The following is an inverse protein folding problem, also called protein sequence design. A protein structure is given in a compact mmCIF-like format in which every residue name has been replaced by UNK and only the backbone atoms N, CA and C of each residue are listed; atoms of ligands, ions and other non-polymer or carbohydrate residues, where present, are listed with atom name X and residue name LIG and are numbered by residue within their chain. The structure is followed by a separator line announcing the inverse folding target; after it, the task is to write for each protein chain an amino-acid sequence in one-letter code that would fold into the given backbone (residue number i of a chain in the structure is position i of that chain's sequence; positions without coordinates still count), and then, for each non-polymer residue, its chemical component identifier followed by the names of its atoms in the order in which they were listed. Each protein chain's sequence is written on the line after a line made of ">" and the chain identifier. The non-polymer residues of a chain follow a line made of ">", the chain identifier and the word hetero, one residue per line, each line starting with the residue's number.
data_IF_278121366917
#
_entry.id   IF_278121366917
#
_cell.length_a   1.000
_cell.length_b   1.000
_cell.length_c   1.000
_cell.angle_alpha   90.00
_cell.angle_beta   90.00
_cell.angle_gamma   90.00
#
_symmetry.space_group_name_H-M   'P 1'
#
loop_
_entity.id
_entity.type
_entity.pdbx_description
1 polymer ?
#
# COMPACT_ATOMS: atom_id res chain seq x y z
N UNK A 1 21.09 -34.02 1.76
CA UNK A 1 19.79 -34.77 2.47
C UNK A 1 19.64 -35.09 3.62
N UNK A 2 19.13 -34.25 4.51
CA UNK A 2 18.59 -34.08 5.78
C UNK A 2 17.29 -34.61 6.24
N UNK A 3 16.75 -35.87 6.69
CA UNK A 3 15.88 -35.81 7.01
C UNK A 3 15.62 -35.76 8.27
N UNK A 4 14.89 -34.58 8.64
CA UNK A 4 14.25 -34.57 10.35
C UNK A 4 13.21 -35.61 10.61
N UNK A 5 13.11 -36.75 11.16
CA UNK A 5 12.29 -37.08 11.84
C UNK A 5 11.00 -36.60 12.11
N UNK A 6 10.04 -36.71 11.35
CA UNK A 6 8.76 -36.44 12.21
C UNK A 6 7.84 -37.32 12.57
N UNK A 7 7.55 -37.80 13.48
CA UNK A 7 6.57 -38.34 13.96
C UNK A 7 5.22 -38.66 13.44
N UNK A 8 5.36 -40.26 13.47
CA UNK A 8 3.53 -40.33 12.41
C UNK A 8 2.55 -39.93 13.20
N UNK A 9 1.98 -39.22 11.86
CA UNK A 9 0.32 -38.38 12.21
C UNK A 9 1.05 -36.97 12.71
N UNK A 10 1.35 -36.10 11.23
CA UNK A 10 1.52 -34.76 11.29
C UNK A 10 0.32 -34.08 10.53
N UNK A 11 -0.60 -33.15 11.22
CA UNK A 11 -0.96 -32.82 10.59
C UNK A 11 -0.09 -30.97 10.59
N UNK A 12 -0.29 -30.24 9.21
CA UNK A 12 0.88 -29.41 8.71
C UNK A 12 0.15 -28.32 8.10
N UNK A 13 0.80 -27.20 8.36
CA UNK A 13 0.62 -26.28 7.14
C UNK A 13 2.12 -26.44 6.37
N UNK A 14 1.96 -26.67 4.87
CA UNK A 14 3.68 -27.02 4.20
C UNK A 14 3.50 -25.76 3.12
N UNK A 15 4.68 -25.31 3.21
CA UNK A 15 5.40 -24.36 1.80
C UNK A 15 6.15 -25.03 0.84
N UNK A 16 6.18 -24.55 -0.51
CA UNK A 16 6.88 -24.66 -1.32
C UNK A 16 7.42 -23.62 -2.07
N UNK A 17 8.49 -23.50 -2.18
CA UNK A 17 8.85 -22.07 -3.21
C UNK A 17 9.66 -22.91 -4.83
N UNK A 18 8.95 -21.98 -5.60
CA UNK A 18 9.18 -22.30 -7.04
C UNK A 18 9.17 -21.18 -8.08
N UNK A 19 10.75 -21.50 -8.77
CA UNK A 19 10.99 -20.39 -9.71
C UNK A 19 9.88 -20.30 -11.15
N UNK A 20 9.96 -19.15 -11.49
CA UNK A 20 8.63 -18.75 -12.27
C UNK A 20 9.23 -18.41 -13.70
N UNK A 21 8.43 -18.93 -14.55
CA UNK A 21 9.12 -18.97 -16.21
C UNK A 21 8.28 -17.12 -16.35
N UNK A 22 9.30 -16.39 -16.92
CA UNK A 22 8.56 -14.83 -16.85
C UNK A 22 7.46 -15.12 -18.24
N UNK A 23 6.71 -14.12 -18.71
CA UNK A 23 5.96 -14.20 -19.98
C UNK A 23 6.24 -13.10 -20.70
N UNK A 24 6.11 -13.38 -22.22
CA UNK A 24 6.49 -12.71 -23.21
C UNK A 24 6.00 -11.40 -23.23
N UNK A 25 6.47 -10.03 -23.08
CA UNK A 25 5.81 -9.05 -23.67
C UNK A 25 4.94 -8.93 -24.59
N UNK A 26 4.98 -9.57 -25.74
CA UNK A 26 4.12 -9.71 -26.93
C UNK A 26 2.98 -10.35 -26.38
N UNK A 27 2.62 -10.75 -25.42
CA UNK A 27 1.10 -11.45 -25.17
C UNK A 27 0.97 -10.46 -23.93
N UNK A 28 1.01 -9.96 -23.39
CA UNK A 28 0.69 -8.57 -22.00
C UNK A 28 -0.05 -7.40 -23.17
N UNK A 29 -1.43 -7.39 -22.59
CA UNK A 29 -2.15 -6.51 -22.81
C UNK A 29 -2.57 -5.59 -21.68
N UNK A 30 -3.70 -4.78 -21.79
CA UNK A 30 -3.93 -3.94 -20.12
C UNK A 30 -4.97 -5.03 -19.19
N UNK A 31 -5.25 -6.23 -20.05
CA UNK A 31 -6.17 -6.55 -19.43
C UNK A 31 -5.57 -8.08 -18.95
N UNK A 32 -4.53 -7.99 -19.06
CA UNK A 32 -3.74 -9.93 -18.56
C UNK A 32 -3.03 -9.25 -17.42
N UNK A 33 -3.82 -10.62 -16.13
CA UNK A 33 -3.53 -10.47 -14.81
C UNK A 33 -1.87 -11.18 -14.86
N UNK A 34 -0.97 -9.86 -14.66
CA UNK A 34 0.18 -10.37 -14.77
C UNK A 34 0.91 -9.71 -13.22
N UNK A 35 2.03 -10.26 -12.68
CA UNK A 35 2.78 -10.09 -11.72
C UNK A 35 3.98 -9.62 -12.10
N UNK A 36 4.89 -8.33 -11.57
CA UNK A 36 4.23 -7.41 -10.85
C UNK A 36 2.71 -6.81 -11.94
N UNK A 37 2.29 -5.95 -11.40
CA UNK A 37 1.28 -5.40 -11.93
C UNK A 37 1.56 -4.40 -12.72
N UNK A 38 0.67 -3.97 -14.25
CA UNK A 38 1.17 -3.14 -15.28
C UNK A 38 1.21 -1.96 -14.56
N UNK A 39 0.64 -1.18 -13.45
CA UNK A 39 1.04 0.03 -12.75
C UNK A 39 2.24 0.06 -11.82
N UNK A 40 3.09 -1.25 -11.85
CA UNK A 40 4.31 -1.35 -11.27
C UNK A 40 5.35 -1.52 -12.57
N UNK A 41 6.56 -0.48 -13.11
CA UNK A 41 7.25 -1.09 -13.68
C UNK A 41 7.93 -2.34 -13.73
N UNK A 42 8.87 -3.15 -14.65
CA UNK A 42 9.24 -4.10 -14.46
C UNK A 42 9.80 -4.87 -15.51
N UNK A 43 10.97 -5.24 -15.57
CA UNK A 43 12.15 -5.83 -16.72
C UNK A 43 11.52 -7.79 -17.06
N UNK A 44 10.88 -7.62 -16.39
CA UNK A 44 10.28 -9.15 -16.24
C UNK A 44 8.53 -9.33 -15.22
N UNK A 45 7.81 -9.89 -16.11
CA UNK A 45 6.70 -10.24 -15.45
C UNK A 45 6.01 -11.99 -15.53
N UNK A 46 5.42 -12.16 -14.57
CA UNK A 46 4.89 -13.90 -14.69
C UNK A 46 2.90 -13.90 -14.66
N UNK A 47 2.53 -14.76 -14.95
CA UNK A 47 1.28 -14.69 -15.01
C UNK A 47 0.95 -14.91 -13.30
N UNK A 48 -0.20 -13.90 -12.68
CA UNK A 48 -0.51 -13.89 -11.40
C UNK A 48 -1.53 -14.86 -11.55
N UNK A 49 -2.85 -15.33 -12.65
CA UNK A 49 -3.92 -16.28 -12.10
C UNK A 49 -3.52 -17.22 -12.96
N UNK A 50 -4.41 -18.36 -12.80
CA UNK A 50 -4.51 -19.62 -13.57
C UNK A 50 -5.24 -20.41 -13.66
N UNK A 51 -6.28 -20.37 -14.33
CA UNK A 51 -7.17 -21.57 -14.37
C UNK A 51 -6.74 -23.41 -13.78
N UNK A 52 -5.76 -23.36 -14.09
CA UNK A 52 -5.18 -24.46 -13.92
C UNK A 52 -4.39 -24.64 -12.32
N UNK A 53 -4.56 -24.07 -11.68
CA UNK A 53 -3.90 -23.67 -10.34
C UNK A 53 -2.17 -23.39 -10.99
N UNK A 54 -1.70 -22.90 -11.98
CA UNK A 54 -0.23 -23.11 -12.23
C UNK A 54 0.14 -24.33 -12.63
N UNK A 55 -0.79 -25.34 -12.42
CA UNK A 55 -0.40 -26.86 -12.82
C UNK A 55 0.56 -27.19 -14.47
N UNK A 56 -0.60 -26.58 -15.54
CA UNK A 56 -0.23 -26.50 -16.85
C UNK A 56 1.25 -26.20 -17.06
N UNK A 57 1.74 -27.13 -18.24
CA UNK A 57 3.46 -26.86 -18.78
C UNK A 57 3.69 -25.24 -19.53
N UNK A 58 2.70 -24.28 -19.52
CA UNK A 58 2.94 -23.28 -19.74
C UNK A 58 3.79 -22.16 -18.70
N UNK A 59 3.17 -22.63 -17.71
CA UNK A 59 3.39 -21.84 -16.00
C UNK A 59 4.72 -22.30 -15.74
N UNK A 60 5.32 -23.61 -15.91
CA UNK A 60 6.82 -24.50 -15.36
C UNK A 60 7.46 -24.24 -16.22
N UNK A 61 8.88 -23.57 -15.68
CA UNK A 61 10.23 -23.84 -16.28
C UNK A 61 10.08 -25.50 -17.22
N UNK A 62 10.54 -25.60 -18.03
CA UNK A 62 10.82 -27.31 -18.75
C UNK A 62 12.35 -27.34 -18.74
N UNK A 63 12.98 -26.10 -18.81
CA UNK A 63 14.58 -26.04 -19.56
C UNK A 63 14.99 -24.73 -18.50
N UNK A 64 16.46 -25.21 -18.29
CA UNK A 64 17.00 -24.22 -17.18
C UNK A 64 16.93 -22.53 -18.10
N UNK A 65 16.48 -22.46 -19.03
CA UNK A 65 16.95 -20.95 -19.41
C UNK A 65 15.46 -20.17 -19.67
N UNK A 66 14.57 -21.19 -19.21
CA UNK A 66 13.31 -20.88 -18.89
C UNK A 66 12.99 -20.30 -17.56
N UNK A 67 13.90 -20.16 -16.58
CA UNK A 67 14.13 -19.90 -15.49
C UNK A 67 14.06 -18.31 -14.99
N UNK A 68 13.79 -18.01 -14.71
CA UNK A 68 14.40 -16.43 -14.41
C UNK A 68 14.47 -16.20 -13.07
N UNK A 69 15.31 -15.45 -12.28
CA UNK A 69 15.65 -15.05 -11.26
C UNK A 69 15.05 -14.34 -10.61
N UNK A 70 14.14 -13.73 -11.36
CA UNK A 70 13.84 -12.43 -10.58
C UNK A 70 11.79 -12.57 -10.81
N UNK A 71 11.26 -13.97 -10.93
CA UNK A 71 9.98 -14.06 -10.84
C UNK A 71 10.09 -15.57 -9.88
N UNK A 72 8.97 -15.42 -8.73
CA UNK A 72 8.88 -16.89 -8.31
C UNK A 72 7.80 -16.97 -8.03
N UNK A 73 6.89 -18.72 -7.12
CA UNK A 73 5.69 -18.57 -6.59
C UNK A 73 5.76 -19.19 -5.19
N UNK A 74 5.32 -18.69 -4.37
CA UNK A 74 5.16 -19.62 -3.27
C UNK A 74 3.70 -20.40 -3.20
N UNK A 75 3.78 -21.88 -3.31
CA UNK A 75 2.38 -22.96 -2.85
C UNK A 75 2.45 -22.81 -1.13
N UNK A 76 1.65 -22.81 -0.90
CA UNK A 76 0.81 -23.24 0.40
C UNK A 76 -0.36 -24.05 0.36
N UNK A 77 0.09 -25.24 1.07
CA UNK A 77 -1.28 -26.56 1.43
C UNK A 77 -1.36 -26.92 3.34
N UNK A 78 -2.55 -27.47 3.68
CA UNK A 78 -2.58 -27.88 4.47
C UNK A 78 -2.42 -29.23 4.08
N UNK A 79 -1.70 -30.51 5.17
CA UNK A 79 -1.52 -31.74 5.22
C UNK A 79 -2.22 -32.10 6.13
N UNK A 80 -3.28 -33.32 6.18
CA UNK A 80 -3.87 -34.21 7.20
C UNK A 80 -3.63 -35.53 7.22
N UNK A 81 -2.81 -35.68 7.81
CA UNK A 81 -2.45 -37.43 7.88
C UNK A 81 -4.02 -37.74 8.68
N UNK A 82 -4.93 -39.18 7.75
CA UNK A 82 -5.44 -40.14 8.54
C UNK A 82 -5.33 -40.93 9.14
N UNK A 83 -5.98 -41.51 10.08
CA UNK A 83 -5.33 -43.36 11.09
C UNK A 83 -5.37 -44.41 10.12
N UNK A 84 -5.83 -44.06 8.60
CA UNK A 84 -5.63 -45.40 7.45
C UNK A 84 -4.10 -44.84 6.47
N UNK A 85 -3.57 -44.03 7.13
CA UNK A 85 -1.94 -44.19 6.23
C UNK A 85 -2.47 -42.76 4.97
N UNK A 86 -3.92 -42.48 4.77
CA UNK A 86 -4.01 -41.38 3.97
C UNK A 86 -4.40 -40.26 3.71
N UNK A 87 -2.97 -39.94 2.98
CA UNK A 87 -2.73 -37.92 3.43
C UNK A 87 -3.52 -36.75 2.17
N UNK A 88 -4.32 -36.44 2.83
CA UNK A 88 -5.08 -34.97 2.43
C UNK A 88 -4.27 -34.05 2.27
N UNK A 89 -4.54 -33.02 1.11
CA UNK A 89 -4.18 -32.03 1.05
C UNK A 89 -5.44 -30.75 0.98
N UNK A 90 -5.29 -29.87 1.48
CA UNK A 90 -6.47 -29.11 1.71
C UNK A 90 -5.82 -27.39 1.57
N UNK A 91 -7.12 -26.79 1.00
CA UNK A 91 -6.48 -25.68 1.09
C UNK A 91 -5.33 -25.18 0.10
N UNK A 92 -4.99 -25.44 -0.83
CA UNK A 92 -3.59 -25.19 -2.03
C UNK A 92 -4.05 -23.72 -2.81
N UNK A 93 -2.95 -23.14 -2.02
CA UNK A 93 -2.74 -21.28 -2.42
C UNK A 93 -1.48 -20.95 -2.89
N UNK A 94 -1.83 -20.61 -4.45
CA UNK A 94 -0.56 -20.55 -5.03
C UNK A 94 -0.21 -18.93 -5.30
N UNK A 95 0.72 -18.03 -4.49
CA UNK A 95 1.20 -16.56 -4.84
C UNK A 95 2.46 -16.33 -5.91
N UNK A 96 2.25 -15.42 -6.18
CA UNK A 96 2.92 -15.20 -7.45
C UNK A 96 3.84 -13.85 -6.75
N UNK A 97 4.93 -13.97 -7.45
CA UNK A 97 6.19 -12.78 -6.47
C UNK A 97 7.23 -12.61 -7.70
N UNK A 98 7.28 -11.36 -7.46
CA UNK A 98 8.91 -10.91 -8.80
C UNK A 98 9.63 -10.10 -7.70
N UNK A 99 10.90 -9.54 -7.84
CA UNK A 99 11.98 -8.90 -7.68
C UNK A 99 11.32 -7.40 -8.03
N UNK A 100 11.25 -6.16 -7.03
CA UNK A 100 11.26 -4.73 -7.65
C UNK A 100 12.18 -4.43 -7.91
N UNK A 101 12.41 -3.87 -9.08
CA UNK A 101 14.12 -2.94 -8.84
C UNK A 101 13.94 -2.28 -7.91
N UNK A 102 15.10 -1.83 -6.98
CA UNK A 102 15.41 -0.95 -6.57
C UNK A 102 15.77 0.74 -6.75
N UNK A 103 15.47 0.95 -7.78
CA UNK A 103 14.95 2.71 -8.04
C UNK A 103 13.29 2.53 -7.54
N UNK A 104 13.21 2.03 -7.59
CA UNK A 104 11.40 2.29 -7.92
C UNK A 104 11.28 2.18 -6.09
N UNK A 105 11.89 2.28 -5.27
CA UNK A 105 11.80 1.95 -3.79
C UNK A 105 13.48 2.22 -2.77
N UNK A 106 14.06 3.08 -3.62
CA UNK A 106 15.13 4.10 -2.91
C UNK A 106 14.59 5.19 -2.89
N UNK A 107 14.24 6.08 -2.19
CA UNK A 107 14.08 7.49 -2.15
C UNK A 107 15.25 8.30 -2.36
N UNK A 108 15.30 9.41 -3.55
CA UNK A 108 15.98 10.71 -3.52
C UNK A 108 16.05 12.06 -2.86
N UNK A 109 16.66 12.90 -2.99
CA UNK A 109 16.47 13.86 -2.68
C UNK A 109 15.52 14.83 -3.26
N UNK A 110 15.20 14.52 -4.34
CA UNK A 110 13.78 14.65 -5.41
C UNK A 110 12.52 14.04 -4.87
N UNK A 111 12.37 12.96 -4.49
CA UNK A 111 11.60 12.50 -4.54
C UNK A 111 11.08 11.46 -3.30
N UNK A 112 11.21 12.30 -2.38
CA UNK A 112 11.42 11.85 -1.04
C UNK A 112 10.77 10.60 -0.43
N UNK A 113 9.60 10.25 -0.96
CA UNK A 113 8.11 9.49 -0.71
C UNK A 113 8.26 8.13 -1.08
N UNK A 114 9.12 8.41 -2.38
CA UNK A 114 9.23 7.22 -3.08
C UNK A 114 9.60 5.72 -2.14
N UNK A 115 9.05 4.80 -2.28
CA UNK A 115 9.41 3.68 -1.10
C UNK A 115 8.52 2.63 -0.94
N UNK A 116 8.92 1.18 -0.01
CA UNK A 116 8.15 0.64 0.24
C UNK A 116 7.58 1.33 1.60
N UNK A 117 6.24 1.20 1.60
CA UNK A 117 5.50 1.59 2.85
C UNK A 117 4.39 0.20 3.64
N UNK A 118 4.22 0.48 4.78
CA UNK A 118 3.48 0.06 5.61
C UNK A 118 2.28 0.61 6.33
N UNK A 119 1.17 0.55 6.35
CA UNK A 119 0.25 1.28 6.01
C UNK A 119 -0.83 0.41 7.69
N UNK A 120 -1.39 1.51 8.30
CA UNK A 120 -2.35 0.64 9.16
C UNK A 120 -3.99 0.93 8.52
N UNK A 121 -4.67 -0.01 7.88
CA UNK A 121 -6.24 -0.34 7.25
C UNK A 121 -6.99 -0.37 8.33
N UNK A 122 -6.68 -0.42 9.62
CA UNK A 122 -7.30 -0.83 10.61
C UNK A 122 -7.92 -2.02 11.07
N UNK A 123 -9.17 -2.14 10.60
CA UNK A 123 -9.92 -3.42 10.94
C UNK A 123 -9.45 -4.38 9.63
N UNK A 124 -9.06 -4.49 8.55
CA UNK A 124 -8.10 -4.75 7.41
C UNK A 124 -6.83 -5.13 8.14
N UNK A 125 -6.10 -4.91 9.31
CA UNK A 125 -4.52 -4.59 9.70
C UNK A 125 -3.73 -4.15 8.75
N UNK A 126 -2.30 -4.67 8.81
CA UNK A 126 -1.42 -3.84 7.97
C UNK A 126 -0.96 -4.04 6.91
N UNK A 127 -1.12 -3.11 5.81
CA UNK A 127 -0.67 -3.46 4.31
C UNK A 127 0.37 -3.10 3.80
N UNK A 128 1.07 -3.35 2.74
CA UNK A 128 2.34 -2.88 2.15
C UNK A 128 2.03 -2.05 1.09
N UNK A 129 2.73 -1.18 0.48
CA UNK A 129 2.48 -0.84 -0.09
C UNK A 129 4.00 -0.10 -0.96
N UNK A 130 3.97 0.24 -2.54
CA UNK A 130 4.88 0.78 -3.35
C UNK A 130 4.47 2.26 -3.27
N UNK A 131 5.26 3.54 -2.95
CA UNK A 131 5.01 4.35 -3.69
C UNK A 131 5.89 4.65 -4.68
N UNK A 132 5.31 5.28 -5.82
CA UNK A 132 5.87 5.69 -6.53
C UNK A 132 5.88 7.18 -6.54
N UNK A 133 6.61 7.98 -7.03
CA UNK A 133 7.25 9.31 -7.61
C UNK A 133 7.68 9.53 -9.16
N UNK A 134 7.00 9.02 -10.27
CA UNK A 134 7.37 9.08 -11.82
C UNK A 134 7.17 10.45 -11.92
N UNK A 135 8.47 10.74 -13.00
CA UNK A 135 8.64 11.90 -13.92
C UNK A 135 7.44 12.06 -14.76
N UNK A 136 7.12 10.63 -15.45
CA UNK A 136 6.15 10.96 -16.59
C UNK A 136 5.41 10.39 -16.23
N UNK A 137 4.50 10.52 -15.27
CA UNK A 137 3.07 9.60 -14.87
C UNK A 137 2.15 9.25 -16.21
N UNK A 138 1.91 8.28 -16.23
CA UNK A 138 0.51 7.85 -17.19
C UNK A 138 -0.90 8.73 -17.11
N UNK A 139 -1.45 8.55 -17.91
CA UNK A 139 -2.85 9.14 -17.74
C UNK A 139 -3.50 8.33 -16.52
N UNK A 140 -4.10 9.58 -15.84
CA UNK A 140 -4.99 8.76 -14.27
C UNK A 140 -5.85 7.86 -14.47
N UNK A 141 -6.17 6.71 -13.98
CA UNK A 141 -7.10 6.64 -14.20
C UNK A 141 -8.27 6.93 -14.39
N UNK A 142 -9.70 6.13 -15.29
CA UNK A 142 -11.01 6.88 -15.77
C UNK A 142 -11.57 7.45 -14.46
N UNK A 143 -11.59 6.52 -13.44
CA UNK A 143 -12.33 6.35 -12.18
C UNK A 143 -11.76 7.71 -11.39
N UNK A 144 -10.37 7.74 -11.24
CA UNK A 144 -9.78 8.63 -10.68
C UNK A 144 -9.86 10.11 -11.28
N UNK A 145 -10.28 10.25 -12.97
CA UNK A 145 -10.40 11.78 -13.33
C UNK A 145 -11.84 11.98 -12.92
N UNK A 146 -12.69 10.78 -12.75
CA UNK A 146 -14.35 11.29 -12.63
C UNK A 146 -14.64 11.73 -10.96
N UNK A 147 -13.66 11.13 -9.81
CA UNK A 147 -13.65 12.12 -8.87
C UNK A 147 -12.82 13.46 -8.75
N UNK A 148 -12.52 13.24 -9.45
CA UNK A 148 -11.50 15.00 -9.33
C UNK A 148 -11.85 15.89 -9.95
N UNK A 149 -13.48 15.46 -11.08
CA UNK A 149 -14.09 16.34 -12.00
C UNK A 149 -15.76 16.29 -11.13
N UNK A 150 -15.84 15.65 -10.39
CA UNK A 150 -17.07 15.54 -9.35
C UNK A 150 -16.49 16.70 -8.26
N UNK A 151 -15.21 17.03 -7.66
CA UNK A 151 -14.99 17.83 -7.00
C UNK A 151 -14.89 19.77 -7.72
N UNK A 152 -14.10 19.81 -8.82
CA UNK A 152 -14.25 20.72 -9.35
C UNK A 152 -15.31 21.69 -9.44
N UNK A 153 -16.92 20.97 -9.57
CA UNK A 153 -18.17 21.16 -9.59
C UNK A 153 -18.74 21.68 -8.12
N UNK A 154 -17.99 21.31 -7.26
CA UNK A 154 -18.66 22.08 -5.86
C UNK A 154 -17.84 22.38 -4.24
N UNK A 155 -16.75 22.81 -5.12
CA UNK A 155 -15.74 23.64 -3.99
C UNK A 155 -14.81 24.82 -4.66
N UNK A 156 -15.27 25.88 -4.10
CA UNK A 156 -14.57 27.50 -3.48
C UNK A 156 -13.83 26.70 -2.92
N UNK A 157 -12.07 26.97 -3.03
CA UNK A 157 -11.07 26.62 -2.35
C UNK A 157 -10.85 27.20 -0.47
N UNK A 158 -11.56 27.62 -0.21
CA UNK A 158 -11.92 28.30 1.55
C UNK A 158 -12.17 27.16 2.47
N UNK A 159 -13.20 26.61 2.21
CA UNK A 159 -14.14 25.69 2.65
C UNK A 159 -13.79 24.39 3.50
N UNK A 160 -12.28 23.61 2.74
CA UNK A 160 -11.85 22.62 3.08
C UNK A 160 -11.40 21.96 4.75
N UNK A 161 -11.01 23.02 5.08
CA UNK A 161 -10.27 23.26 6.70
C UNK A 161 -11.57 23.11 7.67
N UNK A 162 -12.76 23.99 7.61
CA UNK A 162 -13.78 24.17 8.50
C UNK A 162 -14.40 22.81 8.78
N UNK A 163 -14.57 21.79 8.06
CA UNK A 163 -15.01 20.42 7.87
C UNK A 163 -14.17 19.32 8.87
N UNK A 164 -12.94 19.87 8.46
CA UNK A 164 -12.20 19.11 9.79
C UNK A 164 -12.61 19.46 11.24
N UNK A 165 -12.43 20.24 11.14
CA UNK A 165 -12.38 21.31 12.69
C UNK A 165 -13.21 20.68 13.04
N UNK A 166 -14.79 20.82 12.73
CA UNK A 166 -16.62 20.79 13.07
C UNK A 166 -16.72 19.49 13.19
N UNK A 167 -16.23 18.45 12.55
CA UNK A 167 -15.93 16.98 12.76
C UNK A 167 -15.67 16.77 14.29
N UNK A 168 -14.54 17.29 14.62
CA UNK A 168 -13.83 17.02 15.92
C UNK A 168 -14.65 18.09 17.12
N UNK A 169 -16.01 18.78 16.79
CA UNK A 169 -16.28 19.77 17.68
C UNK A 169 -18.02 19.49 17.98
N UNK A 170 -18.44 18.57 16.61
CA UNK A 170 -19.72 17.71 17.15
C UNK A 170 -19.94 16.17 17.32
N UNK A 171 -19.31 15.51 17.92
CA UNK A 171 -19.12 14.66 19.00
C UNK A 171 -20.10 14.41 20.48
N UNK A 172 -21.62 15.28 20.04
CA UNK A 172 -22.38 14.80 21.20
C UNK A 172 -23.57 13.58 20.99
N UNK A 173 -23.26 13.15 22.25
CA UNK A 173 -24.34 11.46 22.41
C UNK A 173 -24.56 10.50 21.67
N UNK A 174 -24.13 9.27 21.87
CA UNK A 174 -24.35 8.81 23.75
C UNK A 174 -24.08 7.04 23.77
N UNK A 175 -23.60 6.86 24.67
CA UNK A 175 -23.29 5.09 24.53
C UNK A 175 -22.87 4.56 25.84
N UNK A 176 -23.14 5.24 26.77
CA UNK A 176 -22.64 4.60 28.49
C UNK A 176 -21.95 3.41 28.54
N UNK A 177 -20.48 3.14 28.59
CA UNK A 177 -20.29 1.95 29.79
C UNK A 177 -19.18 2.93 31.03
N UNK A 178 -19.45 2.84 31.90
CA UNK A 178 -19.06 3.68 33.29
C UNK A 178 -17.62 2.20 33.34
N UNK A 179 -16.43 2.64 33.35
CA UNK A 179 -15.31 1.77 34.44
C UNK A 179 -14.84 3.47 34.62
N UNK A 180 -15.06 4.04 35.91
CA UNK A 180 -13.74 3.92 37.07
C UNK A 180 -13.25 5.55 37.06
N UNK A 181 -13.15 5.92 37.43
CA UNK A 181 -12.53 7.42 37.81
C UNK A 181 -10.90 7.07 38.23
N UNK A 182 -10.03 7.86 37.86
CA UNK A 182 -8.61 8.66 38.58
C UNK A 182 -8.01 9.03 37.25
N UNK A 183 -7.35 9.94 36.82
CA UNK A 183 -7.12 11.34 38.14
C UNK A 183 -6.92 12.06 37.04
N UNK A 184 -7.39 13.56 37.41
CA UNK A 184 -6.88 15.08 36.67
C UNK A 184 -5.79 15.68 36.50
N UNK A 185 -5.15 15.78 35.40
CA UNK A 185 -4.19 16.86 35.18
C UNK A 185 -4.65 18.16 34.40
N UNK A 186 -5.15 19.46 34.87
CA UNK A 186 -5.28 20.01 33.68
C UNK A 186 -3.76 21.19 33.50
N UNK A 187 -4.23 20.92 32.16
CA UNK A 187 -3.09 21.56 31.16
C UNK A 187 -4.07 22.54 30.77
N UNK A 188 -3.80 24.07 31.10
CA UNK A 188 -4.36 25.43 31.51
C UNK A 188 -4.17 25.70 29.53
N UNK A 189 -4.97 26.47 28.99
CA UNK A 189 -4.82 27.66 27.96
C UNK A 189 -4.05 28.43 27.96
N UNK A 190 -2.68 28.46 27.00
CA UNK A 190 -1.87 29.59 26.99
C UNK A 190 -1.92 30.16 25.40
N UNK A 191 -2.88 31.83 25.91
CA UNK A 191 -2.75 32.69 25.26
C UNK A 191 -1.47 33.26 24.08
N UNK A 192 -1.26 32.74 23.16
CA UNK A 192 -0.07 32.93 22.51
C UNK A 192 0.09 34.44 22.33
N UNK A 193 0.74 35.96 23.05
CA UNK A 193 1.20 37.01 22.80
C UNK A 193 2.26 36.99 22.55
N UNK A 194 2.55 37.80 20.87
CA UNK A 194 3.33 37.93 20.17
C UNK A 194 4.52 38.73 20.76
N UNK A 195 5.85 38.19 20.63
CA UNK A 195 6.86 39.14 21.07
C UNK A 195 7.92 37.85 20.07
N UNK A 196 8.61 38.59 19.23
CA UNK A 196 9.51 38.36 18.40
C UNK A 196 11.18 37.75 18.85
N UNK A 197 11.60 36.23 18.62
CA UNK A 197 12.94 36.21 18.18
C UNK A 197 12.81 35.15 17.12
N UNK A 198 13.88 35.57 16.28
CA UNK A 198 14.20 34.97 15.14
C UNK A 198 15.09 33.86 15.28
N UNK A 199 14.58 32.49 15.61
CA UNK A 199 15.63 31.39 15.41
C UNK A 199 15.40 30.10 14.63
N UNK A 200 13.83 29.69 14.60
CA UNK A 200 13.01 28.40 14.36
C UNK A 200 12.53 28.57 12.87
N UNK A 201 12.57 29.82 12.04
CA UNK A 201 11.60 29.44 10.68
C UNK A 201 12.24 29.20 9.57
N UNK A 202 13.36 28.93 9.93
CA UNK A 202 14.40 29.48 7.85
C UNK A 202 14.46 27.72 7.57
N UNK A 203 14.08 26.76 7.95
CA UNK A 203 14.68 25.68 7.28
C UNK A 203 13.50 25.22 6.59
N UNK A 204 12.03 25.37 7.17
CA UNK A 204 10.76 24.57 6.93
C UNK A 204 10.61 25.41 5.37
N UNK A 205 10.91 26.84 5.18
CA UNK A 205 10.58 27.21 3.92
C UNK A 205 11.42 27.78 2.64
N UNK A 206 12.42 27.00 2.79
CA UNK A 206 13.04 26.46 1.64
C UNK A 206 12.97 24.82 0.98
N UNK A 207 12.48 23.84 1.43
CA UNK A 207 12.01 22.61 1.10
C UNK A 207 11.02 22.38 0.63
N UNK A 208 10.08 23.77 0.32
CA UNK A 208 8.65 24.20 0.03
C UNK A 208 8.89 24.85 -1.14
N UNK A 209 9.66 24.70 -2.06
CA UNK A 209 9.36 25.35 -3.62
C UNK A 209 10.37 23.94 -4.33
N UNK A 210 10.81 22.86 -3.37
CA UNK A 210 11.57 21.93 -4.40
C UNK A 210 10.62 20.63 -4.61
N UNK A 211 9.59 20.35 -4.51
CA UNK A 211 8.68 19.26 -4.14
C UNK A 211 7.77 18.81 -5.15
N UNK A 212 7.83 18.69 -6.40
CA UNK A 212 6.47 18.74 -7.63
C UNK A 212 6.44 17.29 -7.69
N UNK A 213 5.08 16.68 -8.55
CA UNK A 213 4.59 15.81 -9.55
C UNK A 213 3.90 14.59 -8.97
N UNK A 214 3.44 13.83 -9.53
CA UNK A 214 2.70 12.84 -8.80
C UNK A 214 3.21 11.62 -8.02
N UNK A 215 1.81 11.48 -6.85
CA UNK A 215 2.58 10.28 -5.85
C UNK A 215 1.12 9.75 -6.42
N UNK A 216 1.98 7.59 -6.29
CA UNK A 216 0.94 6.89 -7.05
C UNK A 216 1.38 5.54 -5.80
N UNK A 217 0.65 5.54 -4.69
CA UNK A 217 0.13 4.46 -3.86
C UNK A 217 -0.08 2.64 -4.38
N UNK A 218 0.69 1.89 -4.33
CA UNK A 218 0.20 0.74 -5.02
C UNK A 218 0.37 -0.46 -4.18
N UNK A 219 -0.72 -1.25 -3.66
CA UNK A 219 -0.70 -1.89 -2.68
C UNK A 219 0.07 -3.64 -3.08
N UNK A 220 0.97 -3.60 -1.98
CA UNK A 220 2.13 -5.06 -2.81
C UNK A 220 1.05 -6.15 -2.32
N UNK A 221 0.22 -6.11 -0.98
CA UNK A 221 -0.27 -7.36 -0.09
C UNK A 221 -1.67 -7.50 -0.44
N UNK A 222 -2.31 -6.38 -0.40
CA UNK A 222 -3.76 -6.30 -1.22
C UNK A 222 -4.87 -6.41 0.16
N UNK A 223 -6.13 -6.13 0.18
CA UNK A 223 -6.88 -5.91 0.95
C UNK A 223 -8.44 -6.28 0.14
N UNK A 224 -9.63 -6.93 1.05
CA UNK A 224 -10.57 -6.96 -0.20
C UNK A 224 -11.34 -6.22 -0.55
N UNK A 225 -11.05 -4.76 -0.29
CA UNK A 225 -11.31 -3.75 -0.84
C UNK A 225 -10.72 -3.18 -2.22
N UNK A 226 -9.47 -3.23 -1.99
CA UNK A 226 -8.13 -2.44 -2.55
C UNK A 226 -7.31 -4.00 -2.92
N UNK A 227 -7.49 -4.69 -4.23
CA UNK A 227 -6.55 -5.97 -4.56
C UNK A 227 -5.10 -5.41 -4.52
N UNK A 228 -4.42 -6.50 -4.52
CA UNK A 228 -3.05 -6.53 -4.42
C UNK A 228 -2.50 -6.18 -5.99
N UNK A 229 -1.78 -5.18 -6.09
CA UNK A 229 -1.64 -4.43 -7.34
C UNK A 229 -2.47 -3.27 -7.64
N UNK A 230 -3.33 -2.45 -7.07
CA UNK A 230 -4.51 -1.60 -7.44
C UNK A 230 -3.48 -0.14 -6.87
N UNK A 231 -3.88 0.14 -6.96
CA UNK A 231 -3.93 2.19 -6.50
C UNK A 231 -4.84 1.45 -5.35
N UNK A 232 -4.31 2.68 -4.25
CA UNK A 232 -4.95 2.80 -2.75
C UNK A 232 -4.89 4.18 -3.38
N UNK A 233 -4.15 5.40 -3.07
CA UNK A 233 -4.58 6.63 -3.60
C UNK A 233 -3.54 7.16 -4.51
N UNK A 234 -3.68 8.01 -5.28
CA UNK A 234 -3.17 8.68 -6.18
C UNK A 234 -3.16 10.41 -6.07
N UNK A 235 -2.18 10.92 -5.60
CA UNK A 235 -1.75 12.47 -5.18
C UNK A 235 -1.14 12.92 -6.84
N UNK A 236 -2.20 13.69 -6.88
CA UNK A 236 -2.25 14.38 -8.78
C UNK A 236 -0.62 15.22 -8.88
N UNK A 237 -0.40 15.92 -7.88
CA UNK A 237 0.81 16.49 -7.91
C UNK A 237 0.86 16.96 -6.31
N UNK A 238 2.28 16.93 -6.08
CA UNK A 238 2.60 17.47 -4.23
C UNK A 238 2.84 18.80 -4.37
N UNK A 239 2.04 19.74 -3.34
CA UNK A 239 1.97 21.00 -3.55
C UNK A 239 3.09 21.88 -2.64
N UNK A 240 3.32 23.07 -3.11
CA UNK A 240 4.32 23.65 -2.35
C UNK A 240 4.72 23.40 -0.75
N UNK A 241 3.35 23.85 -0.13
CA UNK A 241 3.37 23.90 1.61
C UNK A 241 3.57 23.02 2.30
N UNK A 242 4.38 21.20 1.21
CA UNK A 242 3.76 20.28 1.96
C UNK A 242 2.35 19.66 2.43
N UNK A 243 1.55 20.70 2.12
CA UNK A 243 0.41 20.84 2.58
C UNK A 243 -0.63 20.09 1.52
N UNK A 244 -2.14 19.39 2.35
CA UNK A 244 -2.97 18.26 1.73
C UNK A 244 -3.19 18.35 0.28
N UNK A 245 -3.05 17.82 -0.12
CA UNK A 245 -3.49 17.21 -1.67
C UNK A 245 -4.90 16.26 -1.47
N UNK A 246 -5.93 16.68 -2.03
CA UNK A 246 -6.99 14.58 -2.08
C UNK A 246 -6.30 13.61 -2.30
N UNK A 247 -5.87 12.69 -2.12
CA UNK A 247 -5.57 11.40 -2.53
C UNK A 247 -7.16 11.06 -2.66
N UNK A 248 -7.43 10.27 -3.93
CA UNK A 248 -8.16 9.49 -4.05
C UNK A 248 -8.45 8.54 -4.35
N UNK A 249 -9.47 7.64 -3.50
CA UNK A 249 -8.92 6.20 -3.47
C UNK A 249 -9.90 5.29 -3.96
N UNK A 250 -9.85 4.17 -4.34
CA UNK A 250 -11.30 3.14 -5.16
C UNK A 250 -11.83 2.57 -3.86
N UNK A 251 -12.77 2.69 -3.58
CA UNK A 251 -13.70 1.97 -2.43
C UNK A 251 -15.05 1.37 -2.98
N UNK A 252 -14.65 -0.27 -2.95
CA UNK A 252 -15.29 -1.50 -4.16
C UNK A 252 -15.88 -0.69 -5.30
N UNK A 253 -15.97 -1.24 -6.51
CA UNK A 253 -16.61 -1.43 -7.95
C UNK A 253 -16.08 -1.25 -8.54
N UNK A 254 -14.79 -0.42 -8.65
CA UNK A 254 -14.18 0.53 -9.56
C UNK A 254 -14.02 1.92 -9.36
N UNK A 255 -14.60 2.52 -8.23
CA UNK A 255 -15.16 4.04 -7.58
C UNK A 255 -14.28 4.43 -6.92
N UNK A 256 -13.45 5.51 -7.38
CA UNK A 256 -12.83 6.46 -6.39
C UNK A 256 -13.58 7.66 -5.45
N UNK A 257 -13.15 7.38 -4.13
CA UNK A 257 -13.42 8.48 -3.56
C UNK A 257 -12.89 9.48 -2.65
N UNK A 258 -12.90 10.80 -2.36
CA UNK A 258 -12.60 11.77 -1.70
C UNK A 258 -11.38 11.54 -0.33
N UNK A 259 -10.31 11.76 -0.42
CA UNK A 259 -9.71 11.48 0.80
C UNK A 259 -8.28 12.62 0.87
N UNK A 260 -7.73 13.21 1.69
CA UNK A 260 -6.77 14.02 2.28
C UNK A 260 -5.49 13.76 2.55
N UNK A 261 -4.79 13.33 1.61
CA UNK A 261 -3.41 13.02 1.81
C UNK A 261 -2.44 14.21 2.65
N UNK A 262 -2.01 13.44 3.87
CA UNK A 262 -1.25 14.57 4.57
C UNK A 262 0.49 14.33 4.78
N UNK A 263 1.28 15.27 4.35
CA UNK A 263 2.47 14.66 4.43
C UNK A 263 3.37 15.24 5.45
N UNK A 264 3.70 14.06 6.85
CA UNK A 264 4.02 14.62 7.66
C UNK A 264 5.42 14.54 7.65
N UNK A 265 5.87 13.59 7.28
CA UNK A 265 7.50 13.55 6.93
C UNK A 265 7.84 12.58 6.14
N UNK A 266 9.12 12.84 5.29
CA UNK A 266 9.52 12.18 4.34
C UNK A 266 9.50 10.01 4.83
N UNK A 267 9.24 10.22 5.79
CA UNK A 267 9.55 8.77 6.12
C UNK A 267 7.90 8.18 6.92
N UNK A 268 6.88 9.26 6.77
CA UNK A 268 5.84 9.31 7.78
C UNK A 268 4.59 10.20 7.07
N UNK A 269 3.36 9.31 5.92
CA UNK A 269 1.95 9.36 6.21
C UNK A 269 1.03 9.54 6.73
N UNK A 270 -0.01 10.43 6.60
CA UNK A 270 -1.47 10.22 7.10
C UNK A 270 -2.29 10.23 5.83
N UNK A 271 -3.44 9.39 6.10
CA UNK A 271 -4.67 10.37 4.71
C UNK A 271 -5.75 10.11 5.70
N UNK A 272 -6.52 11.12 5.56
CA UNK A 272 -7.72 11.56 5.94
C UNK A 272 -8.91 10.81 5.48
N UNK A 273 -10.15 9.97 5.66
CA UNK A 273 -11.11 9.40 4.76
C UNK A 273 -12.09 10.40 4.70
N UNK A 274 -12.10 11.01 4.03
CA UNK A 274 -13.45 12.44 4.71
C UNK A 274 -14.79 11.43 4.62
N UNK A 275 -15.38 10.68 4.16
CA UNK A 275 -16.84 9.85 4.01
C UNK A 275 -16.81 9.17 5.84
N UNK A 276 -15.15 8.48 6.25
CA UNK A 276 -15.34 7.91 7.34
C UNK A 276 -14.86 8.53 8.70
N UNK A 277 -14.53 9.95 8.63
CA UNK A 277 -13.94 10.64 9.62
C UNK A 277 -13.24 9.68 10.25
N UNK A 278 -12.10 8.89 9.48
CA UNK A 278 -11.03 8.22 10.06
C UNK A 278 -9.77 8.22 9.17
N UNK A 279 -8.84 8.19 10.13
CA UNK A 279 -7.10 8.54 9.73
C UNK A 279 -6.42 7.36 9.56
N UNK A 280 -5.49 6.81 8.53
CA UNK A 280 -4.80 6.11 8.48
C UNK A 280 -3.08 6.28 8.09
N UNK A 281 -2.27 5.95 8.91
CA UNK A 281 -0.45 6.12 9.31
C UNK A 281 -0.01 5.57 8.00
N UNK A 282 0.80 6.17 7.15
CA UNK A 282 1.77 5.03 6.55
C UNK A 282 3.19 5.18 7.28
N UNK A 283 4.24 4.13 7.29
CA UNK A 283 5.14 4.36 7.39
C UNK A 283 6.40 3.93 6.77
N UNK A 284 7.19 4.39 6.60
CA UNK A 284 8.56 3.99 5.47
C UNK A 284 9.23 2.58 6.22
N UNK A 285 9.20 1.67 5.40
CA UNK A 285 10.27 0.32 5.69
C UNK A 285 11.60 0.78 5.71
N UNK A 286 12.33 0.87 6.27
CA UNK A 286 13.87 0.70 6.29
C UNK A 286 14.15 -0.76 5.63
N UNK A 287 14.77 -0.75 4.90
CA UNK A 287 15.00 -1.95 3.82
C UNK A 287 15.99 -2.35 4.10
N UNK A 288 17.30 -1.49 4.28
CA UNK A 288 18.65 -1.78 4.74
C UNK A 288 18.64 -2.23 6.18
N UNK A 289 18.06 -1.93 7.22
CA UNK A 289 18.07 -2.41 8.66
C UNK A 289 17.42 -3.78 8.22
N UNK A 290 16.34 -4.06 7.73
CA UNK A 290 16.26 -5.62 7.55
C UNK A 290 16.82 -6.73 7.01
N UNK A 291 17.82 -5.95 5.90
CA UNK A 291 19.06 -6.82 5.76
C UNK A 291 20.50 -7.21 6.37
N UNK A 292 20.39 -5.91 6.95
CA UNK A 292 21.54 -6.23 7.88
C UNK A 292 21.59 -6.99 8.99
N UNK A 293 19.77 -7.49 9.80
CA UNK A 293 19.61 -8.21 10.94
C UNK A 293 20.25 -9.63 10.80
#
# INVERSE_FOLDING_TARGET
>A
MMEVHRSNVGHGLFSMFMLARPIPYTIVSPGTKVWPPLTIPAPERTRNESVTRFRGTGHKPSRLAEISDTTWRLRKWMEFSHPHGITARVGEDVTTYATLNEELYTPTPQKPWRGIWCGDYAGHGCEFLVILQPDDPAPLPESAQRAMSRRSSSASSADSWTSVQSHFQNSDDEGYVDLGASEIMDASTTTVVDDSEEAGGRRTRQESSVYSGRIEAIKLTGDPNIPRGEYTFIAPDIGPDGFVRTAEEEIFRDEFITSQLIMISHNRLAQYWVPFGHISFYQRVDVDALLSS
#
